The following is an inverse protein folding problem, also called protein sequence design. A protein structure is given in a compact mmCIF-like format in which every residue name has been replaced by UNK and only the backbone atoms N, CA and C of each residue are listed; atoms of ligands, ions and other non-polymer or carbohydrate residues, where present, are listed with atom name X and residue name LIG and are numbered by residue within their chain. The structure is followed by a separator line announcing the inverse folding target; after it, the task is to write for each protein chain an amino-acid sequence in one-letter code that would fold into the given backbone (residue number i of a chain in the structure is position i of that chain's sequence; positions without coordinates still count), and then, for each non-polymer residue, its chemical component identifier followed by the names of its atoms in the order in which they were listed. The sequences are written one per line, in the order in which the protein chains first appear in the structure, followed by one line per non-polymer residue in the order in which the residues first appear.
data_IF_673402460229
#
_entry.id   IF_673402460229
#
_cell.length_a   1.000
_cell.length_b   1.000
_cell.length_c   1.000
_cell.angle_alpha   90.00
_cell.angle_beta   90.00
_cell.angle_gamma   90.00
#
_symmetry.space_group_name_H-M   'P 1'
#
loop_
_entity.id
_entity.type
_entity.pdbx_description
1 polymer ?
#
# COMPACT_ATOMS: atom_id res chain seq x y z
N UNK A 1 -6.32 -2.95 -25.84
CA UNK A 1 -4.56 -2.73 -26.67
C UNK A 1 -4.52 -3.97 -26.47
N UNK A 2 -3.91 -4.94 -28.26
CA UNK A 2 -3.80 -5.98 -28.44
C UNK A 2 -2.31 -6.26 -27.97
N UNK A 3 -2.86 -7.70 -27.11
CA UNK A 3 -0.94 -7.95 -26.06
C UNK A 3 -0.33 -8.37 -27.56
N UNK A 4 0.89 -8.08 -27.73
CA UNK A 4 1.98 -8.29 -28.35
C UNK A 4 3.11 -8.91 -27.32
N UNK A 5 3.93 -10.18 -28.35
CA UNK A 5 4.88 -10.53 -27.77
C UNK A 5 6.16 -10.43 -28.54
N UNK A 6 7.15 -9.59 -28.03
CA UNK A 6 8.44 -9.30 -28.54
C UNK A 6 9.77 -10.18 -28.61
N UNK A 7 10.04 -10.82 -29.56
CA UNK A 7 11.25 -11.60 -29.46
C UNK A 7 12.74 -11.09 -29.05
N UNK A 8 13.32 -11.75 -28.45
CA UNK A 8 14.43 -11.21 -27.50
C UNK A 8 15.81 -11.28 -28.33
N UNK A 9 15.63 -12.22 -29.20
CA UNK A 9 16.60 -12.15 -30.30
C UNK A 9 17.15 -11.18 -31.41
N UNK A 10 15.68 -10.28 -31.94
CA UNK A 10 16.06 -9.63 -32.81
C UNK A 10 14.54 -8.74 -32.36
N UNK A 11 13.70 -8.38 -31.20
CA UNK A 11 13.36 -7.20 -31.29
C UNK A 11 11.73 -7.33 -31.62
N UNK A 12 11.33 -8.17 -32.67
CA UNK A 12 10.22 -8.02 -33.62
C UNK A 12 9.07 -8.16 -32.43
N UNK A 13 8.19 -7.26 -32.73
CA UNK A 13 7.05 -7.40 -32.48
C UNK A 13 5.61 -8.41 -32.83
N UNK A 14 5.55 -9.51 -32.28
CA UNK A 14 4.43 -10.54 -33.33
C UNK A 14 3.22 -10.62 -32.19
N UNK A 15 1.98 -10.65 -32.99
CA UNK A 15 0.37 -10.84 -32.46
C UNK A 15 0.03 -12.30 -31.26
N UNK A 16 0.97 -12.83 -31.71
CA UNK A 16 0.44 -14.73 -31.04
C UNK A 16 1.80 -14.98 -29.93
N UNK A 17 1.34 -16.09 -29.68
CA UNK A 17 2.40 -16.94 -29.15
C UNK A 17 3.30 -17.61 -30.36
N UNK A 18 1.81 -18.58 -31.05
CA UNK A 18 2.57 -18.86 -31.71
C UNK A 18 3.36 -18.61 -32.95
N UNK A 19 2.82 -17.09 -33.30
CA UNK A 19 3.66 -16.50 -34.56
C UNK A 19 5.10 -17.06 -33.73
N UNK A 20 5.24 -16.49 -31.95
CA UNK A 20 6.44 -16.59 -31.99
C UNK A 20 7.49 -17.38 -31.96
N UNK A 21 6.40 -18.40 -31.14
CA UNK A 21 7.07 -19.96 -31.65
C UNK A 21 7.65 -20.10 -32.66
N UNK A 22 6.71 -19.77 -33.77
CA UNK A 22 7.55 -20.01 -35.20
C UNK A 22 8.35 -19.30 -36.01
N UNK A 23 8.06 -18.12 -35.31
CA UNK A 23 9.36 -17.09 -35.61
C UNK A 23 10.68 -17.70 -34.97
N UNK A 24 10.58 -17.93 -33.82
CA UNK A 24 11.91 -18.25 -33.47
C UNK A 24 12.59 -19.47 -34.13
N UNK A 25 11.68 -20.68 -34.38
CA UNK A 25 11.55 -21.90 -34.77
C UNK A 25 13.01 -21.56 -36.22
N UNK A 26 12.07 -20.76 -37.32
CA UNK A 26 11.97 -20.60 -38.46
C UNK A 26 13.55 -19.59 -38.82
N UNK A 27 13.64 -18.08 -38.18
CA UNK A 27 14.27 -17.76 -38.41
C UNK A 27 15.56 -18.00 -37.21
N UNK A 28 15.48 -18.17 -36.33
CA UNK A 28 16.78 -17.99 -35.38
C UNK A 28 17.45 -19.69 -35.35
N UNK A 29 16.30 -20.51 -35.42
CA UNK A 29 16.84 -21.57 -35.49
C UNK A 29 17.14 -22.65 -34.20
N UNK A 30 16.40 -21.67 -33.05
CA UNK A 30 16.47 -21.97 -31.54
C UNK A 30 14.80 -22.72 -31.66
N UNK A 31 15.13 -23.99 -30.77
CA UNK A 31 14.33 -24.67 -29.62
C UNK A 31 13.28 -23.88 -28.99
N UNK A 32 12.06 -23.86 -28.66
CA UNK A 32 11.05 -22.96 -27.93
C UNK A 32 11.66 -23.30 -26.16
N UNK A 33 12.05 -24.68 -25.60
CA UNK A 33 12.40 -24.74 -24.33
C UNK A 33 14.33 -24.12 -24.58
N UNK A 34 14.64 -24.11 -25.35
CA UNK A 34 16.24 -23.08 -25.03
C UNK A 34 15.67 -22.04 -25.44
N UNK A 35 15.14 -21.25 -25.88
CA UNK A 35 14.84 -20.09 -25.93
C UNK A 35 13.97 -19.60 -24.89
N UNK A 36 13.01 -20.06 -24.26
CA UNK A 36 12.50 -19.78 -22.48
C UNK A 36 13.46 -20.03 -21.74
N UNK A 37 14.28 -20.75 -21.68
CA UNK A 37 15.47 -20.98 -20.43
C UNK A 37 16.64 -19.65 -20.82
N UNK A 38 17.10 -19.64 -21.80
CA UNK A 38 17.53 -18.24 -22.09
C UNK A 38 17.15 -16.87 -22.14
N UNK A 39 15.61 -16.51 -21.63
CA UNK A 39 15.04 -15.14 -21.79
C UNK A 39 13.72 -15.36 -20.97
N UNK A 40 13.45 -16.09 -20.86
CA UNK A 40 11.99 -16.24 -19.80
C UNK A 40 11.87 -17.18 -18.73
N UNK A 41 12.59 -17.79 -18.17
CA UNK A 41 12.93 -19.00 -16.99
C UNK A 41 13.41 -18.05 -15.77
N UNK A 42 12.93 -18.57 -15.03
CA UNK A 42 13.44 -17.58 -13.28
C UNK A 42 13.90 -19.26 -12.54
N UNK A 43 14.65 -18.70 -11.78
CA UNK A 43 15.48 -19.34 -10.93
C UNK A 43 14.13 -20.42 -9.89
N UNK A 44 15.15 -21.13 -10.51
CA UNK A 44 14.18 -22.94 -9.82
C UNK A 44 12.99 -23.29 -10.46
N UNK A 45 13.06 -22.55 -11.92
CA UNK A 45 12.13 -23.49 -12.70
C UNK A 45 12.95 -24.81 -13.62
N UNK A 46 11.50 -25.43 -14.23
CA UNK A 46 12.29 -27.01 -14.38
C UNK A 46 12.06 -27.97 -13.36
N UNK A 47 11.88 -27.70 -12.16
CA UNK A 47 12.58 -28.51 -11.21
C UNK A 47 10.61 -28.96 -10.30
N UNK A 48 10.94 -30.03 -9.99
CA UNK A 48 9.40 -30.78 -9.45
C UNK A 48 9.42 -30.53 -7.91
N UNK A 49 8.58 -29.67 -7.86
CA UNK A 49 8.33 -28.92 -6.57
C UNK A 49 8.13 -30.05 -5.29
N UNK A 50 8.25 -31.71 -5.28
CA UNK A 50 8.03 -32.33 -4.54
C UNK A 50 9.18 -32.65 -4.88
N UNK A 51 9.73 -33.81 -5.49
CA UNK A 51 10.62 -34.36 -5.41
C UNK A 51 12.18 -33.39 -5.75
N UNK A 52 12.19 -32.60 -6.34
CA UNK A 52 13.59 -31.96 -7.26
C UNK A 52 13.90 -32.46 -8.97
N UNK A 53 13.27 -33.26 -8.68
CA UNK A 53 13.79 -33.72 -10.21
C UNK A 53 13.10 -32.99 -11.36
N UNK A 54 13.57 -33.22 -12.88
CA UNK A 54 13.33 -32.36 -14.01
C UNK A 54 12.22 -32.81 -14.14
N UNK A 55 11.91 -31.31 -14.69
CA UNK A 55 10.38 -31.81 -15.35
C UNK A 55 9.98 -31.62 -16.58
N UNK A 56 9.12 -31.89 -17.29
CA UNK A 56 9.12 -30.97 -18.90
C UNK A 56 8.28 -30.12 -19.30
N UNK A 57 9.19 -29.53 -19.98
CA UNK A 57 8.74 -28.15 -21.25
C UNK A 57 7.49 -28.48 -21.43
N UNK A 58 6.46 -27.35 -21.06
CA UNK A 58 5.22 -27.31 -21.93
C UNK A 58 5.27 -25.94 -23.19
N UNK A 59 5.22 -25.13 -23.44
CA UNK A 59 5.04 -24.02 -24.22
C UNK A 59 5.67 -22.88 -23.33
N UNK A 60 6.14 -21.54 -24.65
CA UNK A 60 6.78 -20.79 -23.98
C UNK A 60 5.71 -19.72 -22.93
N UNK A 61 4.66 -20.00 -22.78
CA UNK A 61 3.38 -19.22 -22.12
C UNK A 61 3.33 -19.74 -21.05
N UNK A 62 3.27 -21.36 -20.67
CA UNK A 62 3.17 -21.79 -19.28
C UNK A 62 4.69 -22.72 -19.16
N UNK A 63 6.05 -22.44 -19.97
CA UNK A 63 6.94 -23.13 -19.51
C UNK A 63 7.10 -24.45 -19.13
N UNK A 64 7.46 -24.54 -17.66
CA UNK A 64 7.73 -25.94 -17.23
C UNK A 64 6.67 -26.72 -16.18
N UNK A 65 6.40 -28.02 -16.34
CA UNK A 65 5.37 -28.50 -15.46
C UNK A 65 5.85 -28.49 -14.12
N UNK A 66 4.76 -27.61 -12.96
CA UNK A 66 5.27 -27.46 -11.78
C UNK A 66 5.65 -29.19 -10.58
N UNK A 67 5.22 -30.64 -11.19
CA UNK A 67 5.49 -31.53 -10.78
C UNK A 67 5.98 -32.67 -12.48
N UNK A 68 6.85 -33.23 -11.75
CA UNK A 68 7.52 -34.29 -12.89
C UNK A 68 6.58 -35.47 -13.19
N UNK A 69 5.52 -35.70 -12.00
CA UNK A 69 4.70 -37.20 -12.68
C UNK A 69 3.17 -36.27 -11.62
N UNK A 70 2.24 -37.48 -12.11
CA UNK A 70 0.85 -37.44 -11.10
C UNK A 70 0.88 -37.51 -10.28
N UNK A 71 2.00 -38.27 -9.80
CA UNK A 71 2.20 -39.51 -8.49
C UNK A 71 2.83 -37.77 -7.54
N UNK A 72 3.91 -37.63 -8.17
CA UNK A 72 4.70 -36.01 -7.27
C UNK A 72 3.83 -35.10 -6.69
N UNK A 73 2.74 -34.59 -7.86
CA UNK A 73 1.62 -33.87 -7.76
C UNK A 73 0.97 -34.16 -6.60
N UNK A 74 -0.21 -35.27 -6.40
CA UNK A 74 -0.93 -35.98 -5.39
C UNK A 74 -0.39 -35.94 -4.39
N UNK A 75 1.13 -36.41 -4.11
CA UNK A 75 1.90 -36.74 -2.83
C UNK A 75 1.90 -35.34 -2.23
N UNK A 76 2.64 -34.13 -3.18
CA UNK A 76 2.37 -32.63 -2.62
C UNK A 76 1.09 -32.20 -2.17
N UNK A 77 0.18 -32.53 -3.06
CA UNK A 77 -1.46 -32.37 -2.64
C UNK A 77 -1.87 -32.41 -1.04
N UNK A 78 -1.21 -33.55 -1.03
CA UNK A 78 -1.57 -34.54 -0.12
C UNK A 78 -1.28 -34.25 1.47
N UNK A 79 0.09 -33.96 1.22
CA UNK A 79 0.81 -32.80 2.39
C UNK A 79 0.79 -31.53 2.13
N UNK A 80 -0.04 -30.93 1.25
CA UNK A 80 0.16 -29.47 1.04
C UNK A 80 -1.12 -28.42 0.92
N UNK A 81 -2.03 -29.44 0.67
CA UNK A 81 -3.81 -29.30 1.07
C UNK A 81 -3.95 -29.39 1.87
N UNK A 82 -5.49 -28.64 2.37
CA UNK A 82 -6.72 -28.80 3.52
C UNK A 82 -6.65 -29.83 3.07
N UNK A 83 -7.42 -30.93 3.65
CA UNK A 83 -8.11 -31.83 3.75
C UNK A 83 -9.15 -31.77 4.12
N UNK A 84 -10.20 -32.14 3.63
CA UNK A 84 -11.90 -31.56 3.72
C UNK A 84 -12.37 -32.78 4.06
N UNK A 85 -13.44 -32.40 4.91
CA UNK A 85 -14.09 -33.60 5.68
C UNK A 85 -15.53 -33.02 6.09
N UNK A 86 -17.02 -33.84 5.92
CA UNK A 86 -17.96 -33.10 5.96
C UNK A 86 -18.91 -33.91 6.09
N UNK A 87 -19.83 -33.97 7.11
CA UNK A 87 -20.85 -34.77 7.28
C UNK A 87 -22.36 -34.84 6.44
N UNK A 88 -22.52 -35.77 5.83
CA UNK A 88 -24.20 -35.30 5.14
C UNK A 88 -25.51 -35.47 6.19
N UNK A 89 -25.98 -34.40 6.04
CA UNK A 89 -26.99 -34.10 6.91
C UNK A 89 -28.45 -34.90 6.91
N UNK A 90 -28.34 -35.40 5.27
CA UNK A 90 -29.77 -36.44 5.43
C UNK A 90 -29.99 -37.68 5.58
N UNK A 91 -28.34 -38.31 6.04
CA UNK A 91 -27.83 -39.59 6.21
C UNK A 91 -26.60 -39.69 7.49
N UNK A 92 -25.77 -39.05 7.67
CA UNK A 92 -25.08 -38.64 8.58
C UNK A 92 -24.04 -39.29 8.48
N UNK A 93 -23.59 -39.74 6.91
CA UNK A 93 -22.38 -40.15 6.31
C UNK A 93 -21.53 -39.35 6.23
N UNK A 94 -19.85 -39.17 6.04
CA UNK A 94 -18.63 -38.19 6.54
C UNK A 94 -18.11 -38.97 5.44
N UNK A 95 -17.79 -37.76 4.65
CA UNK A 95 -17.16 -37.58 2.85
C UNK A 95 -15.93 -36.98 3.42
N UNK A 96 -15.21 -37.87 2.67
CA UNK A 96 -13.47 -37.32 2.95
C UNK A 96 -12.83 -36.78 1.80
N UNK A 97 -12.25 -35.82 1.66
CA UNK A 97 -11.50 -35.69 0.10
C UNK A 97 -9.92 -34.90 0.59
N UNK A 98 -9.11 -35.62 -0.04
CA UNK A 98 -7.61 -34.47 -0.01
C UNK A 98 -7.52 -32.99 -0.32
N UNK A 99 -8.29 -33.20 -0.77
CA UNK A 99 -8.39 -31.28 -1.42
C UNK A 99 -9.80 -31.23 -1.49
N UNK A 100 -10.23 -30.12 -2.16
CA UNK A 100 -11.32 -29.21 -2.84
C UNK A 100 -12.31 -29.60 -3.85
N UNK A 101 -11.08 -30.24 -5.03
CA UNK A 101 -11.85 -31.29 -5.95
C UNK A 101 -12.52 -31.97 -5.33
N UNK A 102 -11.77 -33.26 -4.93
CA UNK A 102 -11.47 -34.97 -4.56
C UNK A 102 -12.95 -34.46 -3.56
N UNK A 103 -12.85 -34.21 -3.03
CA UNK A 103 -14.06 -33.89 -1.95
C UNK A 103 -15.25 -33.50 -2.84
N UNK A 104 -15.32 -32.04 -3.34
CA UNK A 104 -16.58 -32.41 -3.91
C UNK A 104 -16.85 -32.89 -4.88
N UNK A 105 -16.26 -33.52 -5.72
CA UNK A 105 -16.94 -34.75 -6.58
C UNK A 105 -17.66 -36.03 -5.73
N UNK A 106 -16.70 -36.56 -4.58
CA UNK A 106 -16.94 -37.42 -4.31
C UNK A 106 -18.59 -36.94 -3.44
N UNK A 107 -18.37 -35.66 -3.11
CA UNK A 107 -20.01 -35.49 -2.36
C UNK A 107 -21.39 -35.00 -3.00
N UNK A 108 -20.93 -35.03 -4.37
CA UNK A 108 -21.43 -35.01 -5.39
C UNK A 108 -22.44 -36.48 -5.89
N UNK A 109 -21.25 -37.26 -6.25
CA UNK A 109 -21.42 -38.93 -6.19
C UNK A 109 -22.44 -38.97 -5.06
N UNK A 110 -22.61 -38.90 -3.39
CA UNK A 110 -22.97 -39.02 -2.56
C UNK A 110 -24.35 -38.57 -2.91
N UNK A 111 -24.71 -37.24 -3.15
CA UNK A 111 -26.04 -36.37 -3.01
C UNK A 111 -27.07 -37.57 -4.19
N UNK A 112 -26.46 -38.00 -4.93
CA UNK A 112 -26.80 -39.15 -6.34
C UNK A 112 -27.92 -40.28 -5.47
N UNK A 113 -27.02 -40.56 -4.47
CA UNK A 113 -27.54 -41.89 -3.58
C UNK A 113 -29.28 -41.41 -2.82
N UNK A 114 -29.42 -39.77 -2.39
CA UNK A 114 -30.53 -39.68 -1.91
C UNK A 114 -31.52 -38.91 -3.23
N UNK A 115 -30.92 -39.14 -4.50
CA UNK A 115 -31.95 -38.09 -5.79
C UNK A 115 -31.39 -36.62 -5.76
N UNK A 116 -30.67 -35.86 -4.97
CA UNK A 116 -30.67 -34.75 -4.70
C UNK A 116 -29.40 -34.18 -5.58
N UNK A 117 -29.82 -33.36 -6.24
CA UNK A 117 -28.41 -31.84 -6.67
C UNK A 117 -28.09 -31.11 -5.82
N UNK A 118 -26.90 -30.86 -5.58
CA UNK A 118 -26.05 -29.73 -4.96
C UNK A 118 -26.67 -28.77 -4.20
N UNK A 119 -27.52 -28.06 -5.13
CA UNK A 119 -28.22 -26.95 -5.20
C UNK A 119 -29.03 -26.85 -4.10
N UNK A 120 -30.11 -28.22 -4.49
CA UNK A 120 -31.11 -28.77 -3.52
C UNK A 120 -30.51 -28.81 -2.23
N UNK A 121 -29.75 -29.38 -2.16
CA UNK A 121 -28.85 -29.78 -0.90
C UNK A 121 -28.16 -28.70 -0.32
N UNK A 122 -28.09 -27.65 -0.72
CA UNK A 122 -27.32 -26.45 0.03
C UNK A 122 -28.83 -25.68 0.31
N UNK A 123 -29.18 -25.77 -1.00
CA UNK A 123 -30.69 -24.60 -0.21
C UNK A 123 -31.55 -25.30 1.00
N UNK A 124 -31.16 -26.40 1.10
CA UNK A 124 -31.81 -27.43 2.31
C UNK A 124 -31.15 -27.18 3.94
N UNK A 125 -30.07 -27.04 3.36
CA UNK A 125 -28.97 -27.23 4.59
C UNK A 125 -28.17 -26.54 4.68
N UNK A 126 -27.55 -25.82 4.25
CA UNK A 126 -26.35 -25.12 4.06
C UNK A 126 -26.81 -23.51 3.79
N UNK A 127 -27.84 -22.97 3.64
CA UNK A 127 -28.05 -21.95 2.82
C UNK A 127 -28.34 -21.00 4.10
N UNK A 128 -28.05 -19.44 3.94
CA UNK A 128 -27.96 -18.55 5.21
C UNK A 128 -29.06 -17.64 4.74
N UNK A 129 -30.22 -17.10 5.55
CA UNK A 129 -30.90 -16.18 5.50
C UNK A 129 -30.68 -14.77 4.34
N UNK A 130 -29.33 -14.66 4.24
CA UNK A 130 -29.35 -13.08 3.28
C UNK A 130 -28.88 -13.93 2.13
N UNK A 131 -28.36 -14.87 1.65
CA UNK A 131 -28.04 -15.66 0.66
C UNK A 131 -28.89 -15.68 -0.73
N UNK A 132 -28.59 -15.76 -1.89
CA UNK A 132 -29.27 -15.84 -2.96
C UNK A 132 -29.82 -14.77 -3.40
N UNK A 133 -29.61 -13.53 -2.87
CA UNK A 133 -29.88 -12.28 -3.08
C UNK A 133 -29.22 -11.11 -3.71
N UNK A 134 -29.24 -10.25 -4.33
CA UNK A 134 -27.98 -9.34 -4.48
C UNK A 134 -27.72 -8.28 -4.01
N UNK A 135 -27.02 -8.05 -3.06
CA UNK A 135 -26.51 -6.95 -2.19
C UNK A 135 -27.00 -5.24 -2.46
N UNK A 136 -26.57 -5.21 -4.04
CA UNK A 136 -26.82 -4.38 -4.38
C UNK A 136 -28.53 -3.64 -5.05
N UNK A 137 -29.38 -4.55 -5.98
CA UNK A 137 -31.09 -5.14 -6.46
C UNK A 137 -31.51 -5.80 -5.45
N UNK A 138 -31.38 -6.46 -4.46
CA UNK A 138 -32.17 -7.64 -4.42
C UNK A 138 -32.61 -8.84 -5.14
N UNK A 139 -32.28 -8.66 -6.29
CA UNK A 139 -33.10 -9.91 -7.52
C UNK A 139 -31.78 -11.06 -6.81
N UNK A 140 -32.40 -12.15 -7.47
CA UNK A 140 -32.16 -13.35 -7.32
C UNK A 140 -30.72 -13.51 -7.82
N UNK A 141 -29.71 -14.43 -6.93
CA UNK A 141 -28.29 -14.35 -7.50
C UNK A 141 -27.94 -15.56 -7.98
N UNK A 142 -27.11 -16.42 -9.02
CA UNK A 142 -26.55 -17.62 -9.10
C UNK A 142 -26.28 -18.28 -8.24
N UNK A 143 -26.56 -19.33 -7.88
CA UNK A 143 -25.40 -20.51 -7.73
C UNK A 143 -24.69 -21.03 -8.30
N UNK A 144 -23.87 -21.17 -7.24
CA UNK A 144 -22.16 -21.67 -7.63
C UNK A 144 -21.87 -23.13 -7.75
N UNK A 145 -21.45 -23.68 -6.69
CA UNK A 145 -21.30 -24.89 -5.67
C UNK A 145 -22.02 -24.87 -4.11
N UNK A 146 -21.43 -26.08 -3.83
CA UNK A 146 -21.63 -25.92 -2.27
C UNK A 146 -21.10 -25.45 -1.54
N UNK A 147 -20.06 -25.83 -2.00
CA UNK A 147 -18.70 -24.63 -1.29
C UNK A 147 -18.75 -23.49 -0.98
N UNK A 148 -19.31 -22.66 -2.10
CA UNK A 148 -19.45 -21.17 -2.63
C UNK A 148 -20.70 -20.29 -2.04
N UNK A 149 -21.30 -21.45 -2.41
CA UNK A 149 -22.56 -21.45 -2.36
C UNK A 149 -23.46 -20.21 -3.59
N UNK A 150 -24.47 -19.09 -3.37
CA UNK A 150 -24.73 -17.48 -4.09
C UNK A 150 -23.88 -17.01 -4.13
N UNK A 151 -24.00 -16.60 -5.14
CA UNK A 151 -23.41 -15.19 -6.16
C UNK A 151 -23.44 -14.34 -5.15
N UNK A 152 -22.64 -13.13 -4.71
CA UNK A 152 -23.25 -11.85 -3.97
C UNK A 152 -24.41 -10.98 -4.85
N UNK A 153 -23.76 -11.16 -5.98
CA UNK A 153 -23.80 -10.05 -6.73
C UNK A 153 -24.63 -11.04 -8.21
N UNK A 154 -25.84 -10.17 -8.62
CA UNK A 154 -26.60 -10.97 -9.95
C UNK A 154 -25.97 -10.77 -10.71
N UNK A 155 -25.07 -9.55 -11.42
CA UNK A 155 -24.71 -9.04 -12.54
C UNK A 155 -23.04 -8.34 -12.64
N UNK A 156 -22.32 -8.40 -13.59
CA UNK A 156 -20.48 -7.58 -13.63
C UNK A 156 -21.42 -6.28 -12.96
N UNK A 157 -22.49 -5.88 -12.95
CA UNK A 157 -22.40 -4.16 -13.76
C UNK A 157 -22.80 -4.07 -12.01
N UNK A 158 -23.93 -4.80 -10.82
CA UNK A 158 -23.77 -4.90 -9.84
C UNK A 158 -22.59 -5.18 -8.80
N UNK A 159 -21.90 -6.06 -9.17
CA UNK A 159 -20.84 -6.24 -8.41
C UNK A 159 -20.00 -4.93 -8.64
N UNK A 160 -19.50 -4.52 -9.98
CA UNK A 160 -18.56 -3.02 -10.30
C UNK A 160 -19.09 -1.65 -9.28
N UNK A 161 -20.78 -1.64 -9.04
CA UNK A 161 -21.48 -0.97 -8.18
C UNK A 161 -20.93 -1.43 -6.39
N UNK A 162 -20.57 -2.43 -6.30
CA UNK A 162 -20.77 -3.03 -4.50
C UNK A 162 -18.97 -2.83 -4.60
N UNK A 163 -18.35 -2.36 -5.35
CA UNK A 163 -16.65 -2.13 -5.73
C UNK A 163 -16.97 -0.64 -5.34
N UNK A 164 -17.27 -0.18 -5.76
CA UNK A 164 -17.47 1.45 -6.01
C UNK A 164 -18.00 1.66 -4.54
N UNK A 165 -19.10 1.34 -3.93
CA UNK A 165 -19.66 1.61 -2.87
C UNK A 165 -18.66 1.37 -1.71
N UNK A 166 -17.66 -0.10 -1.84
CA UNK A 166 -16.95 -0.09 -0.90
C UNK A 166 -15.63 0.82 -0.65
N UNK A 167 -15.18 1.38 -2.06
CA UNK A 167 -13.99 2.49 -2.32
C UNK A 167 -14.29 3.40 -1.29
N UNK A 168 -15.59 4.10 -1.59
CA UNK A 168 -16.00 5.77 -1.01
C UNK A 168 -16.30 5.02 0.17
N UNK A 169 -16.89 4.20 0.66
CA UNK A 169 -16.74 3.92 2.58
C UNK A 169 -15.36 4.02 2.88
N UNK A 170 -14.40 3.71 2.21
CA UNK A 170 -13.26 3.08 2.82
C UNK A 170 -12.42 4.31 2.96
N UNK A 171 -12.54 5.38 1.30
CA UNK A 171 -12.04 6.93 1.39
C UNK A 171 -12.93 7.89 2.12
N UNK A 172 -13.56 7.36 3.01
CA UNK A 172 -14.38 8.57 3.73
C UNK A 172 -13.79 7.98 4.93
N UNK A 173 -13.88 7.09 5.40
CA UNK A 173 -12.85 6.53 6.70
C UNK A 173 -11.00 7.09 6.77
N UNK A 174 -10.72 6.67 5.40
CA UNK A 174 -9.77 7.64 5.19
C UNK A 174 -9.46 9.05 5.83
N UNK A 175 -10.08 9.85 5.01
CA UNK A 175 -10.59 11.56 5.24
C UNK A 175 -11.15 11.44 6.47
N UNK A 176 -11.54 10.88 7.07
CA UNK A 176 -11.89 11.12 8.36
C UNK A 176 -10.80 11.04 9.58
N UNK A 177 -9.94 9.76 9.39
CA UNK A 177 -8.90 9.75 10.17
C UNK A 177 -7.99 10.99 9.52
N UNK A 178 -7.71 11.41 8.61
CA UNK A 178 -6.70 12.57 8.38
C UNK A 178 -7.24 14.11 9.27
N UNK A 179 -8.74 13.88 9.20
CA UNK A 179 -8.94 15.18 9.98
C UNK A 179 -8.94 14.96 11.11
N UNK A 180 -8.86 13.84 11.92
CA UNK A 180 -8.88 13.53 13.12
C UNK A 180 -7.48 13.91 13.83
N UNK A 181 -6.25 13.68 12.70
CA UNK A 181 -4.83 13.69 13.40
C UNK A 181 -4.60 15.18 13.25
N UNK A 182 -5.16 15.68 12.03
CA UNK A 182 -4.71 16.90 11.75
C UNK A 182 -5.44 17.79 13.15
N UNK A 183 -6.50 17.85 13.19
CA UNK A 183 -7.58 18.28 14.75
C UNK A 183 -6.35 17.94 16.11
N UNK A 184 -6.06 16.77 16.70
CA UNK A 184 -5.12 16.56 17.19
C UNK A 184 -3.63 17.33 17.38
N UNK A 185 -3.04 17.82 16.51
CA UNK A 185 -2.33 18.10 16.12
C UNK A 185 -2.07 19.62 16.37
N UNK A 186 -2.97 20.23 16.29
CA UNK A 186 -3.60 21.59 16.35
C UNK A 186 -3.43 21.62 17.63
N UNK A 187 -4.31 20.58 18.39
CA UNK A 187 -4.57 21.14 19.55
C UNK A 187 -3.39 20.97 20.33
N UNK A 188 -2.51 19.89 19.88
CA UNK A 188 -1.17 19.49 20.92
C UNK A 188 -0.62 21.31 20.24
N UNK A 189 -0.51 21.81 19.68
CA UNK A 189 0.31 22.55 18.78
C UNK A 189 -0.44 23.92 19.72
N UNK A 190 -1.74 23.76 19.98
CA UNK A 190 -2.17 25.57 21.04
C UNK A 190 -1.90 24.64 22.63
N UNK A 191 -1.54 23.85 22.79
CA UNK A 191 -1.47 23.58 24.16
C UNK A 191 0.56 24.10 24.60
N UNK A 192 1.30 23.58 23.82
CA UNK A 192 2.38 23.80 23.70
C UNK A 192 2.31 25.09 24.00
N UNK A 193 2.46 26.11 22.59
CA UNK A 193 2.03 27.70 23.02
C UNK A 193 1.53 28.41 24.30
N UNK A 194 0.04 27.80 24.96
CA UNK A 194 0.01 28.08 26.35
C UNK A 194 1.07 28.07 27.20
N UNK A 195 1.57 26.68 27.36
CA UNK A 195 2.14 26.76 28.35
C UNK A 195 3.54 27.47 28.18
N UNK A 196 4.00 27.56 26.79
CA UNK A 196 5.41 28.61 26.88
C UNK A 196 4.68 29.96 27.52
N UNK A 197 3.27 30.48 26.76
CA UNK A 197 2.65 31.71 27.72
C UNK A 197 2.71 31.67 29.19
N UNK A 198 2.56 30.50 29.49
CA UNK A 198 2.25 30.63 31.16
C UNK A 198 3.94 30.90 31.90
N UNK A 199 4.76 29.76 31.03
CA UNK A 199 6.55 29.74 31.33
C UNK A 199 7.02 31.34 31.67
N UNK A 200 6.82 32.42 30.39
CA UNK A 200 6.77 33.87 30.27
C UNK A 200 6.02 34.58 31.69
N UNK A 201 4.85 34.07 31.58
CA UNK A 201 4.22 34.83 32.72
C UNK A 201 4.77 34.58 34.28
N UNK A 202 5.27 33.35 34.58
CA UNK A 202 6.04 33.30 35.53
C UNK A 202 7.43 33.41 35.58
N UNK A 203 7.85 34.25 34.48
CA UNK A 203 9.39 34.42 34.92
C UNK A 203 9.32 35.65 35.43
N UNK A 204 9.52 36.17 36.74
CA UNK A 204 10.30 37.35 37.22
C UNK A 204 11.02 38.40 37.20
N UNK A 205 10.96 39.18 35.60
CA UNK A 205 11.41 40.27 35.24
C UNK A 205 12.17 40.62 36.10
N UNK A 206 11.95 41.02 37.12
CA UNK A 206 12.10 41.85 38.22
C UNK A 206 13.35 41.60 39.48
N UNK A 207 13.10 39.99 40.17
CA UNK A 207 14.03 39.59 40.41
C UNK A 207 15.69 39.22 39.68
N UNK A 208 15.47 38.96 38.27
CA UNK A 208 16.29 38.85 37.68
C UNK A 208 17.13 40.22 37.38
N UNK A 209 16.07 40.87 37.00
CA UNK A 209 16.80 42.54 36.80
C UNK A 209 17.85 43.07 37.95
N UNK A 210 17.26 42.88 39.32
CA UNK A 210 17.72 43.30 40.26
C UNK A 210 19.27 42.47 41.08
N UNK A 211 19.03 41.21 39.84
CA UNK A 211 20.49 40.47 40.06
C UNK A 211 21.47 41.00 39.41
N UNK A 212 20.89 41.39 37.85
CA UNK A 212 21.90 41.83 36.82
C UNK A 212 22.15 43.50 37.38
N UNK A 213 21.91 44.15 38.27
CA UNK A 213 22.29 45.50 38.63
C UNK A 213 22.89 45.61 40.08
N UNK A 214 22.59 44.62 40.68
CA UNK A 214 23.36 43.66 41.95
C UNK A 214 24.91 43.45 41.93
N UNK A 215 25.37 43.49 40.60
CA UNK A 215 27.10 43.02 40.01
C UNK A 215 27.36 44.61 40.70
N UNK A 216 28.33 44.45 41.31
CA UNK A 216 29.33 45.28 41.72
C UNK A 216 29.75 46.29 40.31
N UNK A 217 29.37 47.73 40.25
CA UNK A 217 29.91 48.22 38.75
C UNK A 217 31.38 48.25 38.57
N UNK A 218 31.17 48.23 37.73
CA UNK A 218 32.73 47.90 36.97
C UNK A 218 33.41 49.00 37.42
N UNK A 219 34.49 49.02 38.40
CA UNK A 219 34.96 50.04 39.02
C UNK A 219 35.78 50.63 36.76
N UNK A 220 35.03 51.67 36.98
CA UNK A 220 36.13 52.63 35.87
C UNK A 220 37.56 52.97 36.09
N UNK A 221 38.13 51.96 36.55
CA UNK A 221 39.32 52.99 36.45
C UNK A 221 39.83 54.07 35.71
N UNK A 222 39.78 54.97 36.39
CA UNK A 222 40.47 56.39 35.25
C UNK A 222 41.90 56.39 34.98
N UNK A 223 42.24 55.75 34.30
CA UNK A 223 43.43 56.14 33.85
C UNK A 223 43.55 57.41 32.87
N UNK A 224 43.88 58.62 33.53
CA UNK A 224 43.79 59.75 32.70
C UNK A 224 45.22 59.65 32.70
N UNK A 225 45.34 59.42 30.72
CA UNK A 225 46.62 59.79 29.87
C UNK A 225 46.69 58.65 28.98
N UNK A 226 45.27 59.64 27.62
CA UNK A 226 45.90 59.84 26.44
C UNK A 226 44.46 60.46 25.45
N UNK A 227 45.26 61.87 25.27
CA UNK A 227 43.90 62.35 24.45
C UNK A 227 44.33 61.60 23.12
N UNK A 228 42.44 61.56 22.59
CA UNK A 228 43.14 61.87 21.42
C UNK A 228 41.41 62.35 20.57
N UNK A 229 40.64 63.04 21.26
CA UNK A 229 39.84 64.15 19.85
C UNK A 229 38.66 63.43 19.73
N UNK A 230 37.39 63.14 20.33
CA UNK A 230 36.34 64.38 19.92
C UNK A 230 35.43 63.68 18.17
N UNK A 231 33.98 63.04 18.87
CA UNK A 231 33.14 63.96 18.48
C UNK A 231 31.96 63.30 19.12
N UNK A 232 30.93 64.52 19.85
CA UNK A 232 30.06 64.30 20.60
C UNK A 232 28.66 64.29 19.75
N UNK A 233 27.93 63.16 20.04
CA UNK A 233 26.68 62.93 19.69
C UNK A 233 25.32 64.01 20.49
N UNK A 234 25.24 65.06 20.32
CA UNK A 234 24.22 65.45 20.67
C UNK A 234 22.71 64.85 20.65
N UNK A 235 21.66 64.53 21.79
CA UNK A 235 20.33 64.17 21.09
C UNK A 235 19.61 65.68 20.65
N UNK A 236 19.19 65.86 19.05
CA UNK A 236 17.76 66.39 19.16
C UNK A 236 16.63 66.05 18.74
N UNK A 237 15.72 66.05 18.76
CA UNK A 237 14.10 65.65 18.90
C UNK A 237 13.89 65.70 17.12
N UNK A 238 13.05 64.94 16.79
CA UNK A 238 11.54 64.95 15.94
C UNK A 238 11.65 66.29 14.42
N UNK A 239 11.59 65.74 13.77
CA UNK A 239 10.59 66.05 12.80
C UNK A 239 10.32 65.02 11.36
N UNK A 240 9.03 64.65 10.91
CA UNK A 240 8.81 63.72 9.92
C UNK A 240 9.20 64.67 8.41
N UNK A 241 10.10 64.12 7.52
CA UNK A 241 9.80 64.27 6.05
C UNK A 241 8.73 63.49 5.16
N UNK A 242 8.07 62.86 4.15
CA UNK A 242 7.94 62.19 2.93
C UNK A 242 8.69 63.21 1.91
N UNK A 243 9.58 62.44 1.31
CA UNK A 243 9.30 62.15 -0.43
C UNK A 243 10.26 61.83 -1.43
N UNK A 244 9.61 60.64 -1.60
CA UNK A 244 10.34 59.67 -2.96
C UNK A 244 11.83 60.24 -3.54
N UNK A 245 12.23 59.03 -3.63
CA UNK A 245 13.86 58.84 -4.52
C UNK A 245 13.69 57.06 -4.67
N UNK A 246 13.15 56.73 -5.96
CA UNK A 246 13.37 55.49 -6.13
C UNK A 246 14.45 54.66 -6.08
N UNK A 247 14.39 53.35 -5.76
CA UNK A 247 14.86 52.53 -5.78
C UNK A 247 16.33 51.72 -5.95
N UNK A 248 16.92 51.00 -4.90
CA UNK A 248 17.84 49.81 -5.48
C UNK A 248 17.61 48.74 -4.10
N UNK A 249 17.28 47.86 -4.71
CA UNK A 249 16.73 46.61 -4.15
C UNK A 249 18.34 45.83 -3.89
N UNK A 250 19.65 46.01 -3.05
CA UNK A 250 20.28 45.26 -2.65
C UNK A 250 21.11 45.07 -1.17
N UNK A 251 20.81 44.10 -0.46
CA UNK A 251 22.03 43.54 0.38
C UNK A 251 21.11 44.08 2.50
N UNK A 252 20.23 43.32 2.72
CA UNK A 252 20.38 42.94 3.59
C UNK A 252 19.62 41.06 4.16
N UNK A 253 20.40 40.55 3.45
CA UNK A 253 19.79 38.92 3.85
C UNK A 253 21.34 38.62 4.22
N UNK A 254 21.84 38.78 5.24
CA UNK A 254 22.33 38.05 6.72
C UNK A 254 21.70 38.44 8.32
N UNK A 255 22.34 37.28 8.63
CA UNK A 255 22.06 37.37 10.44
C UNK A 255 20.45 37.24 10.87
N UNK A 256 19.90 36.20 10.36
CA UNK A 256 18.77 35.54 11.19
C UNK A 256 19.18 34.24 11.27
N UNK A 257 20.41 33.36 11.71
CA UNK A 257 20.76 31.90 11.81
C UNK A 257 19.89 31.21 13.09
N UNK A 258 18.60 30.83 12.80
CA UNK A 258 18.01 29.86 13.90
C UNK A 258 18.37 28.72 13.21
N UNK A 259 18.92 27.92 14.22
CA UNK A 259 19.72 26.27 14.17
C UNK A 259 18.63 25.42 13.29
N UNK A 260 17.93 25.37 12.09
CA UNK A 260 17.19 24.55 11.25
C UNK A 260 18.01 23.28 11.69
N UNK A 261 17.51 22.30 12.25
CA UNK A 261 18.32 20.83 12.37
C UNK A 261 17.35 20.17 10.75
N UNK A 262 18.42 19.25 10.71
CA UNK A 262 18.15 18.95 9.17
C UNK A 262 16.82 17.48 9.46
N UNK A 263 15.99 17.61 10.46
CA UNK A 263 14.73 16.88 10.60
C UNK A 263 13.42 17.35 9.74
N UNK A 264 13.34 18.22 9.53
CA UNK A 264 11.83 19.20 9.11
C UNK A 264 11.65 19.22 7.21
N UNK A 265 13.02 18.99 6.30
CA UNK A 265 13.23 19.00 5.04
C UNK A 265 12.50 17.73 4.35
N UNK A 266 11.80 16.43 5.17
CA UNK A 266 11.43 15.48 4.84
C UNK A 266 9.81 15.87 4.70
N UNK A 267 9.13 16.43 5.44
CA UNK A 267 7.54 16.92 5.65
C UNK A 267 7.19 17.58 4.30
N UNK A 268 7.89 18.36 3.10
CA UNK A 268 7.22 18.80 2.35
C UNK A 268 7.04 18.15 1.25
N UNK A 269 7.68 16.81 0.83
CA UNK A 269 7.32 15.97 -0.26
C UNK A 269 6.09 14.87 0.06
N UNK A 270 5.27 14.77 0.55
CA UNK A 270 4.14 14.17 1.14
C UNK A 270 2.85 15.13 0.32
N UNK A 271 3.09 16.40 -0.47
CA UNK A 271 1.95 17.11 -0.31
C UNK A 271 1.58 17.45 -2.29
N UNK A 272 2.34 15.87 -3.13
CA UNK A 272 2.05 15.79 -4.60
C UNK A 272 1.84 14.12 -4.87
N UNK A 273 1.57 13.38 -4.83
CA UNK A 273 1.14 12.11 -4.93
C UNK A 273 0.00 11.41 -4.61
#
# INVERSE_FOLDING_TARGET
MKLTYKCKECGLDILTNNGLVSHIVNYHKIKPEEYYEKYIAQEGEGKCLYCGNKTTFIDLKHGYKKYCSFTCRNKWIGEHDEKMSMKCEECGFTIEGPNKNSFSQKFVYHLKTHGLTQKEYYDKYLKKPEEGKCVVCGKPTSYYNFLQGYAKNCSGICAAQAVKAKEIAEERKFQEEQRIIKQTKEEEYKNYVQELKDRVHQFDWEGERNSWLGGTKPRFINTKDNLITDNSMSYIDGQEYSAEGQCVTEHYKEHSNIVETEEFKDFNNIFWL
#
